data_IF_930328139578
#
_entry.id   IF_930328139578
#
_cell.length_a   1.000
_cell.length_b   1.000
_cell.length_c   1.000
_cell.angle_alpha   90.00
_cell.angle_beta   90.00
_cell.angle_gamma   90.00
#
_symmetry.space_group_name_H-M   'P 1'
#
loop_
_entity.id
_entity.type
_entity.pdbx_description
1 polymer ?
#
# COMPACT_ATOMS: atom_id res chain seq x y z
N UNK A 1 35.18 20.84 -11.30
CA UNK A 1 33.88 20.69 -10.84
C UNK A 1 33.09 19.72 -12.20
N UNK A 2 32.76 18.37 -11.64
CA UNK A 2 31.73 17.76 -12.99
C UNK A 2 30.33 18.26 -12.88
N UNK A 3 30.46 19.25 -14.24
CA UNK A 3 29.13 20.00 -14.57
C UNK A 3 28.04 18.99 -15.35
N UNK A 4 27.50 17.94 -14.60
CA UNK A 4 26.41 17.09 -15.55
C UNK A 4 25.28 17.75 -15.21
N UNK A 5 24.85 18.04 -17.02
CA UNK A 5 23.67 19.10 -16.71
C UNK A 5 22.52 18.09 -17.21
N UNK A 6 22.26 17.12 -17.66
CA UNK A 6 21.64 16.27 -18.47
C UNK A 6 22.14 14.40 -18.35
N UNK A 7 21.29 13.82 -17.79
CA UNK A 7 21.46 12.12 -17.62
C UNK A 7 20.41 11.59 -18.37
N UNK A 8 20.69 9.92 -19.20
CA UNK A 8 19.53 9.62 -19.74
C UNK A 8 20.15 8.06 -18.86
N UNK A 9 18.49 7.38 -18.36
CA UNK A 9 18.85 6.39 -18.40
C UNK A 9 18.10 5.28 -18.99
N UNK A 10 17.97 4.66 -20.79
CA UNK A 10 17.55 3.95 -21.73
C UNK A 10 17.19 2.58 -21.46
N UNK A 11 16.41 1.61 -21.57
CA UNK A 11 16.51 0.45 -21.59
C UNK A 11 16.98 -0.20 -20.82
N UNK A 12 17.36 -0.23 -19.49
CA UNK A 12 17.83 -0.46 -17.93
C UNK A 12 16.76 -0.98 -17.17
N UNK A 13 16.02 -1.99 -17.65
CA UNK A 13 14.79 -2.61 -16.77
C UNK A 13 15.57 -3.15 -16.00
N UNK A 14 16.76 -4.11 -16.06
CA UNK A 14 17.38 -4.64 -14.28
C UNK A 14 18.15 -3.38 -13.17
N UNK A 15 17.85 -2.23 -13.49
CA UNK A 15 18.20 -0.91 -12.62
C UNK A 15 16.86 -0.65 -11.69
N UNK A 16 17.13 -0.82 -10.58
CA UNK A 16 15.82 -0.45 -9.67
C UNK A 16 16.04 0.84 -8.77
N UNK A 17 17.14 1.14 -8.69
CA UNK A 17 17.35 1.93 -7.87
C UNK A 17 18.46 3.07 -8.48
N UNK A 18 18.15 4.26 -8.30
CA UNK A 18 19.50 5.27 -8.33
C UNK A 18 20.15 5.45 -7.23
N UNK A 19 21.38 5.79 -8.07
CA UNK A 19 22.63 6.50 -6.88
C UNK A 19 22.42 7.49 -6.14
N UNK A 20 22.86 7.49 -4.77
CA UNK A 20 22.76 8.86 -3.89
C UNK A 20 23.33 10.03 -4.03
N UNK A 21 24.07 9.97 -5.23
CA UNK A 21 24.90 11.46 -5.64
C UNK A 21 24.15 12.22 -6.62
N UNK A 22 23.18 11.50 -6.73
CA UNK A 22 22.40 12.49 -7.72
C UNK A 22 21.66 13.16 -7.24
N UNK A 23 21.24 13.41 -5.72
CA UNK A 23 20.68 13.84 -4.43
C UNK A 23 21.11 15.40 -4.54
N UNK A 24 22.94 15.13 -4.89
CA UNK A 24 23.43 16.32 -4.97
C UNK A 24 23.99 16.72 -6.31
N UNK A 25 23.34 15.98 -7.55
CA UNK A 25 24.49 16.43 -8.47
C UNK A 25 23.42 17.82 -9.15
N UNK A 26 23.63 18.54 -9.72
CA UNK A 26 22.73 19.91 -10.25
C UNK A 26 22.85 19.49 -11.34
N UNK A 27 21.94 18.67 -12.04
CA UNK A 27 21.11 17.96 -12.90
C UNK A 27 19.50 18.69 -13.55
N UNK A 28 19.80 19.26 -14.58
CA UNK A 28 18.75 19.74 -15.66
C UNK A 28 18.09 19.01 -15.89
N UNK A 29 18.21 18.20 -16.38
CA UNK A 29 17.58 17.38 -17.57
C UNK A 29 18.24 15.81 -16.95
N UNK A 30 16.95 15.08 -16.86
CA UNK A 30 16.88 13.15 -16.21
C UNK A 30 15.80 12.98 -17.27
N UNK A 31 16.48 11.86 -17.80
CA UNK A 31 15.36 10.90 -18.97
C UNK A 31 15.55 9.90 -18.24
N UNK A 32 14.06 9.19 -17.87
CA UNK A 32 14.51 7.68 -17.66
C UNK A 32 13.42 6.65 -18.61
N UNK A 33 13.72 6.34 -19.80
CA UNK A 33 13.04 6.08 -21.17
C UNK A 33 13.39 4.59 -20.61
N UNK A 34 12.04 3.46 -20.97
CA UNK A 34 11.95 1.70 -21.01
C UNK A 34 12.58 1.63 -20.32
N UNK A 35 12.76 1.72 -18.97
CA UNK A 35 13.25 1.24 -17.22
C UNK A 35 11.92 1.00 -16.25
N UNK A 36 11.38 -0.06 -16.66
CA UNK A 36 10.05 -0.28 -16.09
C UNK A 36 10.22 -0.33 -14.74
N UNK A 37 11.27 -0.95 -13.81
CA UNK A 37 11.39 -0.89 -12.74
C UNK A 37 12.01 0.11 -11.79
N UNK A 38 13.20 0.97 -12.43
CA UNK A 38 13.28 2.29 -12.17
C UNK A 38 12.34 3.21 -12.40
N UNK A 39 11.34 3.53 -13.32
CA UNK A 39 10.61 4.16 -13.68
C UNK A 39 9.45 4.25 -12.54
N UNK A 40 9.05 2.96 -12.20
CA UNK A 40 7.98 2.78 -11.19
C UNK A 40 8.43 3.71 -9.73
N UNK A 41 9.82 3.34 -9.14
CA UNK A 41 10.37 3.77 -8.17
C UNK A 41 10.43 5.42 -8.33
N UNK A 42 10.79 5.69 -9.57
CA UNK A 42 10.52 7.29 -9.20
C UNK A 42 9.67 7.99 -9.72
N UNK A 43 8.42 6.93 -9.61
CA UNK A 43 7.05 7.88 -9.85
C UNK A 43 6.70 9.24 -9.41
N UNK A 44 6.42 10.52 -9.46
CA UNK A 44 6.18 11.27 -8.96
C UNK A 44 5.11 11.29 -7.48
N UNK A 45 5.30 11.94 -6.71
CA UNK A 45 5.26 11.85 -5.40
C UNK A 45 5.17 10.87 -4.56
N UNK A 46 5.07 9.47 -5.05
CA UNK A 46 4.78 7.97 -4.87
C UNK A 46 6.02 7.22 -4.82
N UNK A 47 7.02 7.40 -5.75
CA UNK A 47 8.27 6.49 -5.54
C UNK A 47 9.03 6.66 -4.86
N UNK A 48 9.84 5.87 -4.44
CA UNK A 48 10.87 5.48 -3.42
C UNK A 48 11.98 6.58 -3.77
N UNK A 49 12.38 7.03 -4.65
CA UNK A 49 13.37 7.23 -5.65
C UNK A 49 13.16 8.52 -5.71
N UNK A 50 11.91 9.15 -5.91
CA UNK A 50 11.75 10.35 -6.08
C UNK A 50 12.07 11.50 -5.63
N UNK A 51 12.51 11.48 -4.48
CA UNK A 51 13.33 12.43 -3.16
C UNK A 51 14.79 12.35 -4.28
N UNK A 52 15.17 11.53 -4.73
CA UNK A 52 16.55 11.69 -5.32
C UNK A 52 16.36 12.71 -6.34
N UNK A 53 15.73 12.48 -6.95
CA UNK A 53 15.71 13.26 -8.54
C UNK A 53 14.50 14.75 -7.95
N UNK A 54 13.84 14.81 -7.60
CA UNK A 54 12.74 15.15 -6.98
C UNK A 54 13.48 17.17 -7.50
N UNK A 55 14.30 17.33 -6.86
CA UNK A 55 14.95 19.18 -7.95
C UNK A 55 15.54 18.74 -9.06
N UNK A 56 15.27 18.12 -9.59
CA UNK A 56 15.51 17.94 -11.29
C UNK A 56 14.41 18.76 -11.35
N UNK A 57 14.45 20.03 -12.54
CA UNK A 57 13.61 20.47 -13.37
C UNK A 57 12.54 20.20 -14.30
N UNK A 58 13.24 19.14 -15.20
CA UNK A 58 13.03 18.43 -16.20
C UNK A 58 13.60 17.14 -16.46
N UNK A 59 12.25 16.31 -15.95
CA UNK A 59 11.91 14.71 -15.89
C UNK A 59 10.90 14.11 -16.64
N UNK A 60 11.47 13.59 -17.53
CA UNK A 60 10.98 12.63 -18.76
C UNK A 60 10.84 11.20 -18.98
N UNK A 61 9.88 10.12 -19.18
CA UNK A 61 9.79 9.08 -19.26
C UNK A 61 9.31 8.14 -17.83
N UNK A 62 9.28 9.48 -16.91
CA UNK A 62 8.07 8.09 -15.81
C UNK A 62 6.67 7.87 -16.12
N UNK A 63 6.66 7.24 -15.78
CA UNK A 63 4.98 6.77 -15.77
C UNK A 63 4.37 7.65 -15.97
N UNK A 64 2.99 8.38 -16.25
CA UNK A 64 1.86 9.14 -15.91
C UNK A 64 0.92 7.83 -15.49
N UNK A 65 0.10 7.95 -14.22
CA UNK A 65 -0.75 7.44 -13.74
C UNK A 65 -1.67 7.34 -14.53
N UNK A 66 -2.10 6.64 -15.58
CA UNK A 66 -3.31 5.94 -15.84
C UNK A 66 -4.03 5.39 -14.95
N UNK A 67 -5.11 5.64 -13.74
CA UNK A 67 -5.92 5.17 -13.10
C UNK A 67 -7.27 4.50 -14.37
N UNK A 68 -6.52 3.38 -15.12
CA UNK A 68 -7.30 2.76 -15.79
C UNK A 68 -7.45 1.29 -14.54
N UNK A 69 -8.60 1.84 -13.59
CA UNK A 69 -9.22 0.62 -12.63
C UNK A 69 -9.42 -0.11 -13.54
N UNK A 70 -8.86 -1.36 -14.17
CA UNK A 70 -9.39 -2.75 -14.77
C UNK A 70 -10.24 -3.05 -13.30
N UNK A 71 -11.15 -2.94 -13.03
CA UNK A 71 -12.54 -3.66 -12.47
C UNK A 71 -12.68 -5.24 -13.08
N UNK A 72 -11.97 -6.04 -13.08
CA UNK A 72 -12.11 -7.28 -13.24
C UNK A 72 -11.22 -7.90 -13.14
N UNK A 73 -10.94 -9.20 -12.64
CA UNK A 73 -12.42 -10.42 -12.61
C UNK A 73 -11.97 -11.35 -11.17
N UNK A 74 -13.60 -11.50 -10.62
CA UNK A 74 -12.69 -12.34 -9.50
C UNK A 74 -12.98 -13.51 -9.71
N UNK A 75 -12.57 -14.20 -8.52
CA UNK A 75 -12.67 -15.92 -8.40
C UNK A 75 -13.95 -15.82 -7.46
N UNK A 76 -14.81 -16.21 -7.35
CA UNK A 76 -15.86 -16.76 -6.33
C UNK A 76 -15.57 -18.19 -6.48
N UNK A 77 -14.61 -19.08 -5.97
CA UNK A 77 -14.57 -20.40 -5.77
C UNK A 77 -15.36 -20.57 -5.10
N UNK A 78 -16.57 -20.96 -5.43
CA UNK A 78 -17.65 -21.54 -4.16
C UNK A 78 -17.68 -23.18 -5.23
N UNK A 79 -17.33 -24.27 -4.20
CA UNK A 79 -17.87 -25.69 -4.43
C UNK A 79 -17.47 -26.29 -3.13
N UNK A 80 -18.75 -25.79 -1.93
CA UNK A 80 -19.50 -26.92 -1.37
C UNK A 80 -18.78 -27.72 -0.56
N UNK A 81 -18.72 -27.45 0.99
CA UNK A 81 -18.75 -28.64 2.17
C UNK A 81 -19.57 -27.40 2.99
N UNK A 82 -20.82 -27.96 3.44
CA UNK A 82 -21.33 -27.56 4.48
C UNK A 82 -20.96 -28.40 5.82
N UNK A 83 -20.41 -27.54 6.81
CA UNK A 83 -20.41 -27.64 8.19
C UNK A 83 -20.52 -26.38 9.45
N UNK A 84 -21.65 -26.12 9.66
CA UNK A 84 -22.27 -25.41 10.73
C UNK A 84 -21.40 -25.77 12.14
N UNK A 85 -20.70 -25.49 12.36
CA UNK A 85 -20.57 -24.98 14.12
C UNK A 85 -21.85 -24.51 14.81
N UNK A 86 -22.41 -24.87 15.89
CA UNK A 86 -23.19 -24.13 16.32
C UNK A 86 -22.79 -22.88 16.75
N UNK A 87 -23.91 -21.88 16.54
CA UNK A 87 -23.57 -20.57 17.62
C UNK A 87 -24.57 -20.93 18.87
N UNK A 88 -23.69 -20.37 19.53
CA UNK A 88 -24.15 -20.65 21.67
C UNK A 88 -25.00 -19.66 21.58
N UNK A 89 -26.57 -19.37 21.50
CA UNK A 89 -27.39 -18.82 21.98
C UNK A 89 -27.17 -18.21 23.62
N UNK A 90 -26.49 -17.20 23.82
CA UNK A 90 -26.83 -15.92 25.10
C UNK A 90 -27.98 -16.06 25.21
N UNK A 91 -28.84 -16.61 25.58
CA UNK A 91 -30.66 -16.03 25.75
C UNK A 91 -30.42 -16.01 27.27
N UNK A 92 -30.31 -14.48 27.11
CA UNK A 92 -29.98 -14.00 28.63
C UNK A 92 -31.51 -12.93 29.15
N UNK A 93 -31.63 -12.82 30.10
CA UNK A 93 -33.27 -11.98 30.73
C UNK A 93 -34.45 -12.31 30.16
N UNK A 94 -34.59 -13.10 31.18
CA UNK A 94 -35.94 -12.38 31.67
C UNK A 94 -36.49 -13.58 32.92
N UNK A 95 -36.08 -12.78 33.99
CA UNK A 95 -37.36 -13.73 35.03
C UNK A 95 -36.70 -13.14 36.43
N UNK A 96 -38.00 -12.56 36.69
CA UNK A 96 -38.39 -11.57 37.83
C UNK A 96 -38.74 -12.36 39.18
N UNK A 97 -38.03 -12.64 40.21
CA UNK A 97 -38.51 -13.66 41.17
C UNK A 97 -37.97 -12.95 42.50
N UNK A 98 -38.64 -11.25 43.20
CA UNK A 98 -38.67 -11.11 44.62
C UNK A 98 -39.19 -12.39 45.69
N UNK A 99 -38.66 -12.68 46.53
CA UNK A 99 -38.79 -13.63 47.42
C UNK A 99 -38.04 -13.28 49.05
N UNK A 100 -38.85 -12.37 49.65
CA UNK A 100 -38.73 -12.39 51.46
C UNK A 100 -39.25 -13.45 51.69
N UNK A 101 -38.46 -13.90 52.79
CA UNK A 101 -39.03 -14.75 53.82
C UNK A 101 -37.84 -14.29 54.88
N UNK A 102 -38.92 -14.24 56.16
CA UNK A 102 -38.18 -13.41 57.39
C UNK A 102 -37.77 -14.85 58.39
N UNK A 103 -36.79 -14.44 59.14
CA UNK A 103 -36.20 -15.24 60.90
C UNK A 103 -35.80 -16.35 60.68
N UNK A 104 -35.29 -17.01 61.70
CA UNK A 104 -35.18 -16.87 63.53
C UNK A 104 -33.77 -16.82 64.04
N UNK A 105 -33.41 -16.58 64.73
CA UNK A 105 -33.28 -16.46 66.02
C UNK A 105 -32.07 -17.61 66.89
N UNK A 106 -31.22 -17.60 67.55
CA UNK A 106 -30.53 -18.25 68.32
C UNK A 106 -29.36 -18.71 68.45
N UNK A 107 -28.44 -18.66 68.54
CA UNK A 107 -27.74 -18.38 70.59
C UNK A 107 -26.02 -18.22 70.14
#
# INVERSE_FOLDING_TARGET
MPCLSSLQILQCDRLKTLPDFLRKTPLQTLDIGRCGNLARGCQKGRGKEWPKISHIPNIIGLPEYSDSDDEGEGMAEAEDAVELPERPSTSDSDDEGEGIVEADDAV
#
